data_IF_145106745240
#
_entry.id   IF_145106745240
#
_cell.length_a   1.000
_cell.length_b   1.000
_cell.length_c   1.000
_cell.angle_alpha   90.00
_cell.angle_beta   90.00
_cell.angle_gamma   90.00
#
_symmetry.space_group_name_H-M   'P 1'
#
loop_
_entity.id
_entity.type
_entity.pdbx_description
1 polymer ?
#
# COMPACT_ATOMS: atom_id res chain seq x y z
N UNK A 1 8.33 -13.90 -17.42
CA UNK A 1 6.70 -14.21 -16.74
C UNK A 1 6.61 -12.28 -16.80
N UNK A 2 5.55 -11.86 -16.35
CA UNK A 2 4.98 -11.14 -15.79
C UNK A 2 4.85 -10.93 -14.25
N UNK A 3 5.62 -10.02 -13.51
CA UNK A 3 6.28 -9.87 -12.35
C UNK A 3 4.25 -9.78 -11.83
N UNK A 4 3.76 -10.66 -10.78
CA UNK A 4 2.43 -10.79 -10.03
C UNK A 4 2.33 -9.79 -9.49
N UNK A 5 1.17 -9.40 -9.07
CA UNK A 5 0.34 -8.77 -8.33
C UNK A 5 1.02 -7.50 -7.21
N UNK A 6 0.38 -6.73 -7.59
CA UNK A 6 0.34 -5.26 -6.87
C UNK A 6 -1.33 -5.11 -6.22
N UNK A 7 -1.67 -5.00 -4.83
CA UNK A 7 -3.12 -4.50 -4.66
C UNK A 7 -3.85 -3.15 -5.41
N UNK A 8 -5.05 -3.43 -6.58
CA UNK A 8 -5.59 -2.54 -6.75
C UNK A 8 -5.68 -1.52 -6.35
N UNK A 9 -5.03 -0.65 -5.63
CA UNK A 9 -5.47 0.81 -5.75
C UNK A 9 -6.10 1.12 -6.89
N UNK A 10 -7.06 2.69 -6.74
CA UNK A 10 -8.03 2.67 -8.03
C UNK A 10 -6.83 3.24 -9.04
N UNK A 11 -7.10 2.94 -10.26
CA UNK A 11 -6.21 3.09 -11.77
C UNK A 11 -6.11 4.82 -11.61
N UNK A 12 -5.60 5.22 -12.48
CA UNK A 12 -5.68 6.83 -13.03
C UNK A 12 -6.73 7.25 -13.56
N UNK A 13 -7.73 6.49 -14.78
CA UNK A 13 -9.00 6.53 -14.86
C UNK A 13 -10.15 6.73 -14.20
N UNK A 14 -10.06 5.70 -12.75
CA UNK A 14 -11.12 5.63 -11.65
C UNK A 14 -10.98 6.75 -11.18
N UNK A 15 -9.61 7.43 -10.39
CA UNK A 15 -9.26 8.78 -10.21
C UNK A 15 -9.99 9.75 -10.82
N UNK A 16 -9.74 10.04 -12.40
CA UNK A 16 -10.07 10.89 -13.35
C UNK A 16 -11.64 11.22 -13.41
N UNK A 17 -12.07 10.02 -13.24
CA UNK A 17 -13.23 10.15 -13.12
C UNK A 17 -14.22 10.84 -11.83
N UNK A 18 -13.55 10.17 -10.72
CA UNK A 18 -13.79 10.66 -9.33
C UNK A 18 -14.06 11.96 -9.23
N UNK A 19 -12.83 12.72 -9.71
CA UNK A 19 -12.61 14.29 -9.93
C UNK A 19 -13.27 14.90 -10.47
N UNK A 20 -13.70 14.65 -11.76
CA UNK A 20 -14.52 15.12 -12.79
C UNK A 20 -15.92 15.13 -12.14
N UNK A 21 -16.13 14.08 -11.36
CA UNK A 21 -17.46 13.97 -11.02
C UNK A 21 -17.77 14.58 -10.01
N UNK A 22 -17.15 14.85 -9.07
CA UNK A 22 -16.94 16.19 -7.69
C UNK A 22 -16.80 17.28 -8.29
N UNK A 23 -16.32 17.57 -9.31
CA UNK A 23 -16.48 19.06 -9.67
C UNK A 23 -15.98 19.97 -8.94
N UNK A 24 -15.45 19.83 -8.00
CA UNK A 24 -14.73 21.14 -7.29
C UNK A 24 -13.09 21.39 -7.08
N UNK A 25 -12.57 20.80 -8.35
CA UNK A 25 -11.11 20.72 -8.65
C UNK A 25 -10.59 20.49 -10.03
N UNK A 26 -9.92 20.86 -10.79
CA UNK A 26 -9.58 20.69 -11.69
C UNK A 26 -7.72 20.07 -11.59
N UNK A 27 -7.93 19.08 -12.59
CA UNK A 27 -6.63 18.04 -12.77
C UNK A 27 -5.49 18.85 -13.44
N UNK A 28 -4.73 19.65 -12.93
CA UNK A 28 -3.43 20.42 -13.27
C UNK A 28 -2.56 19.01 -13.76
N UNK A 29 -2.16 18.26 -12.99
CA UNK A 29 -1.00 17.02 -13.40
C UNK A 29 -1.70 15.73 -12.59
N UNK A 30 -1.39 14.68 -13.19
CA UNK A 30 -1.49 13.64 -12.70
C UNK A 30 -0.85 12.51 -12.96
N UNK A 31 -0.17 12.05 -12.59
CA UNK A 31 1.31 11.00 -13.00
C UNK A 31 1.75 9.22 -11.60
N UNK A 32 1.61 8.96 -12.54
CA UNK A 32 2.21 7.43 -11.46
C UNK A 32 4.38 7.50 -11.17
N UNK A 33 4.07 7.41 -10.20
CA UNK A 33 5.38 7.40 -9.83
C UNK A 33 6.17 5.69 -9.82
N UNK A 34 6.85 5.78 -9.48
CA UNK A 34 7.49 4.34 -9.42
C UNK A 34 8.51 4.48 -8.39
N UNK A 35 8.10 4.07 -6.90
CA UNK A 35 8.97 4.65 -5.60
C UNK A 35 10.28 3.70 -5.68
N UNK A 36 10.15 2.39 -5.76
CA UNK A 36 10.99 1.25 -5.91
C UNK A 36 12.13 2.20 -6.57
N UNK A 37 12.23 2.48 -7.85
CA UNK A 37 12.97 2.82 -8.78
C UNK A 37 14.10 3.80 -7.94
N UNK A 38 13.57 4.85 -6.59
CA UNK A 38 14.21 5.65 -6.07
C UNK A 38 15.10 4.26 -5.07
N UNK A 39 15.20 3.43 -4.60
CA UNK A 39 15.89 2.57 -3.57
C UNK A 39 17.02 2.05 -4.32
N UNK A 40 18.35 2.39 -3.97
CA UNK A 40 19.42 1.59 -4.87
C UNK A 40 19.16 0.09 -4.37
N UNK A 41 18.89 0.23 -2.86
CA UNK A 41 19.53 -1.30 -1.97
C UNK A 41 18.42 -1.98 -1.79
N UNK A 42 18.40 -3.53 -1.92
CA UNK A 42 17.18 -4.12 -1.54
C UNK A 42 16.47 -3.48 -0.42
N UNK A 43 15.30 -4.04 -0.20
CA UNK A 43 14.19 -3.32 0.74
C UNK A 43 14.44 -4.57 1.51
N UNK A 44 14.65 -4.68 2.90
CA UNK A 44 15.22 -5.79 4.16
C UNK A 44 13.60 -6.05 4.34
N UNK A 45 13.53 -7.42 4.51
CA UNK A 45 11.82 -7.75 4.56
C UNK A 45 11.40 -7.40 6.34
N UNK A 46 12.14 -7.45 7.28
CA UNK A 46 12.10 -7.04 8.44
C UNK A 46 11.65 -4.95 8.41
N UNK A 47 11.98 -3.96 7.20
CA UNK A 47 12.03 -2.71 6.82
C UNK A 47 10.42 -3.11 6.49
N UNK A 48 10.43 -3.97 5.65
CA UNK A 48 8.89 -3.73 5.18
C UNK A 48 7.90 -4.39 5.96
N UNK A 49 7.84 -5.47 6.69
CA UNK A 49 6.92 -5.77 7.72
C UNK A 49 6.94 -4.30 8.34
N UNK A 50 7.64 -3.88 9.26
CA UNK A 50 8.02 -2.70 10.09
C UNK A 50 6.85 -1.88 9.52
N UNK A 51 6.98 -1.39 8.04
CA UNK A 51 5.69 -0.45 7.18
C UNK A 51 4.23 -1.10 7.00
N UNK A 52 4.46 -2.13 6.58
CA UNK A 52 3.09 -3.09 6.91
C UNK A 52 2.85 -2.78 8.05
N UNK A 53 3.08 -3.16 9.33
CA UNK A 53 2.53 -3.22 10.50
C UNK A 53 1.91 -1.75 11.06
N UNK A 54 2.94 -1.14 10.80
CA UNK A 54 2.88 0.68 11.29
C UNK A 54 1.21 0.97 10.49
N UNK A 55 0.90 0.66 9.18
CA UNK A 55 -0.25 0.37 8.76
C UNK A 55 -1.59 0.23 8.64
N UNK A 56 -1.45 -1.45 9.07
CA UNK A 56 -2.69 -1.98 8.98
C UNK A 56 -2.47 -2.95 10.42
N UNK A 57 -1.61 -2.21 11.54
CA UNK A 57 -2.31 -3.23 13.34
C UNK A 57 -3.50 -2.30 13.91
N UNK A 58 -3.61 -1.25 13.17
CA UNK A 58 -5.07 -0.93 14.06
C UNK A 58 -6.31 -2.05 12.90
N UNK A 59 -6.39 -2.20 11.80
CA UNK A 59 -7.28 -2.68 11.44
C UNK A 59 -7.26 -4.45 11.93
N UNK A 60 -6.13 -5.22 11.92
CA UNK A 60 -6.23 -6.37 11.96
C UNK A 60 -6.62 -6.70 13.40
N UNK A 61 -6.27 -5.37 14.34
CA UNK A 61 -6.10 -5.72 16.09
C UNK A 61 -7.78 -5.59 16.07
N UNK A 62 -8.36 -4.63 15.64
CA UNK A 62 -10.04 -4.86 15.48
C UNK A 62 -10.63 -5.51 15.31
N UNK A 63 -10.31 -6.57 13.99
CA UNK A 63 -10.95 -7.22 13.35
C UNK A 63 -10.82 -8.91 14.00
N UNK A 64 -9.89 -9.12 14.37
CA UNK A 64 -9.14 -10.74 14.94
C UNK A 64 -8.73 -10.61 16.91
N UNK A 65 -8.79 -9.23 17.30
CA UNK A 65 -8.21 -8.92 18.77
C UNK A 65 -6.42 -8.92 18.74
N UNK A 66 -6.25 -8.14 19.75
CA UNK A 66 -4.36 -7.90 19.39
C UNK A 66 -3.57 -8.96 19.59
N UNK A 67 -3.89 -10.07 20.46
CA UNK A 67 -3.35 -11.14 20.93
C UNK A 67 -2.73 -12.24 19.28
N UNK A 68 -2.45 -11.83 18.62
CA UNK A 68 -2.68 -12.58 17.75
C UNK A 68 -1.53 -11.47 16.67
N UNK A 69 -1.31 -10.52 16.74
CA UNK A 69 -0.63 -9.55 16.18
C UNK A 69 0.72 -9.74 15.88
N UNK A 70 1.58 -9.74 16.72
CA UNK A 70 3.02 -10.24 17.08
C UNK A 70 3.31 -11.34 16.41
N UNK A 71 2.69 -12.48 16.37
CA UNK A 71 2.59 -13.91 15.60
C UNK A 71 2.48 -13.69 14.43
N UNK A 72 0.88 -13.09 13.30
CA UNK A 72 1.04 -12.61 12.53
C UNK A 72 1.92 -11.66 11.36
N UNK A 73 2.69 -10.77 12.26
CA UNK A 73 4.18 -10.18 11.55
C UNK A 73 4.89 -10.88 11.65
N UNK A 74 5.23 -11.62 12.56
CA UNK A 74 6.69 -12.63 12.72
C UNK A 74 6.71 -13.61 11.84
N UNK A 75 5.33 -14.31 11.69
CA UNK A 75 5.18 -15.10 10.39
C UNK A 75 5.27 -14.40 8.63
N UNK A 76 4.67 -13.05 8.89
CA UNK A 76 5.19 -12.25 7.61
C UNK A 76 6.43 -11.86 6.87
N UNK A 77 7.27 -11.55 8.08
CA UNK A 77 8.80 -10.78 7.75
C UNK A 77 9.31 -11.91 7.46
N UNK A 78 9.35 -13.78 7.74
CA UNK A 78 9.48 -15.16 7.62
C UNK A 78 9.01 -15.48 6.01
#
# INVERSE_FOLDING_TARGET
GKPHGYDKGASPKEMEELVEENDCFSIERMELTNPKSKVETPIKAVTYTRHLRAGMEGIFSKHFGTGIIDELFYRFEK
#
